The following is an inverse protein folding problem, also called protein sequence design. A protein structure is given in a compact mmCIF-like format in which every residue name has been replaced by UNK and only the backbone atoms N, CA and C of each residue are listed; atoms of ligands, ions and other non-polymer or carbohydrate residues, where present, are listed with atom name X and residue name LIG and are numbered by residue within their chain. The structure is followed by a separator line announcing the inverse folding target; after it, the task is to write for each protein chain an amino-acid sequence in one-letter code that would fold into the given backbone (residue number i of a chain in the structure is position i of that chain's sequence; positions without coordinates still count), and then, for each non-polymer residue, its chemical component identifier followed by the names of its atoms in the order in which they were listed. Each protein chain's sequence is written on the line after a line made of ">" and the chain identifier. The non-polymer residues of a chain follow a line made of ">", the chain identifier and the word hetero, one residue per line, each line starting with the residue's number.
data_IF_209501397152
#
_entry.id   IF_209501397152
#
_cell.length_a   1.000
_cell.length_b   1.000
_cell.length_c   1.000
_cell.angle_alpha   90.00
_cell.angle_beta   90.00
_cell.angle_gamma   90.00
#
_symmetry.space_group_name_H-M   'P 1'
#
loop_
_entity.id
_entity.type
_entity.pdbx_description
1 polymer ?
#
# COMPACT_ATOMS: atom_id res chain seq x y z
N UNK A 1 9.73 33.62 -38.76
CA UNK A 1 11.27 33.20 -37.92
C UNK A 1 10.70 33.39 -36.68
N UNK A 2 10.41 34.99 -36.59
CA UNK A 2 9.39 35.31 -35.30
C UNK A 2 8.43 34.67 -34.42
N UNK A 3 7.36 33.79 -35.24
CA UNK A 3 6.49 33.10 -34.81
C UNK A 3 6.75 31.55 -34.32
N UNK A 4 7.93 31.20 -35.18
CA UNK A 4 8.87 29.89 -34.63
C UNK A 4 8.99 30.15 -33.54
N UNK A 5 10.07 31.30 -33.41
CA UNK A 5 10.75 31.55 -31.92
C UNK A 5 9.80 31.73 -30.36
N UNK A 6 8.41 32.25 -30.66
CA UNK A 6 7.75 32.38 -29.67
C UNK A 6 6.68 30.67 -29.41
N UNK A 7 6.85 29.78 -30.44
CA UNK A 7 6.57 28.78 -30.22
C UNK A 7 7.23 28.10 -29.49
N UNK A 8 8.45 28.15 -29.78
CA UNK A 8 9.77 27.86 -29.15
C UNK A 8 9.66 28.05 -27.49
N UNK A 9 9.02 29.15 -27.43
CA UNK A 9 8.87 29.93 -25.81
C UNK A 9 7.84 29.60 -25.07
N UNK A 10 7.41 29.26 -25.82
CA UNK A 10 5.83 28.90 -25.18
C UNK A 10 5.95 27.02 -24.94
N UNK A 11 7.02 26.16 -25.95
CA UNK A 11 7.03 24.89 -25.09
C UNK A 11 7.87 24.76 -24.05
N UNK A 12 8.73 25.76 -23.90
CA UNK A 12 9.47 25.57 -22.82
C UNK A 12 8.44 25.89 -20.90
N UNK A 13 8.19 27.00 -21.17
CA UNK A 13 7.06 27.18 -20.05
C UNK A 13 6.14 25.74 -20.02
N UNK A 14 6.09 25.18 -20.62
CA UNK A 14 5.20 23.90 -20.45
C UNK A 14 6.29 22.98 -19.81
N UNK A 15 7.47 22.71 -19.71
CA UNK A 15 8.44 21.74 -19.40
C UNK A 15 8.70 22.32 -17.54
N UNK A 16 8.54 23.05 -17.31
CA UNK A 16 8.92 23.71 -15.98
C UNK A 16 7.72 23.39 -14.78
N UNK A 17 6.26 23.30 -15.37
CA UNK A 17 5.24 23.05 -14.09
C UNK A 17 5.13 22.22 -13.39
N UNK A 18 6.06 20.91 -13.30
CA UNK A 18 6.51 20.06 -12.85
C UNK A 18 6.96 20.34 -11.40
N UNK A 19 6.22 20.25 -10.27
CA UNK A 19 7.19 21.04 -9.12
C UNK A 19 7.71 19.21 -8.58
N UNK A 20 9.11 18.42 -9.51
CA UNK A 20 9.25 17.60 -9.62
C UNK A 20 9.60 16.95 -8.13
N UNK A 21 10.05 17.93 -6.88
CA UNK A 21 10.23 17.70 -5.90
C UNK A 21 9.13 16.70 -4.88
N UNK A 22 7.85 17.33 -5.49
CA UNK A 22 7.12 17.41 -4.69
C UNK A 22 5.98 16.10 -5.19
N UNK A 23 6.71 15.89 -6.58
CA UNK A 23 6.01 14.30 -7.67
C UNK A 23 6.79 13.35 -6.88
N UNK A 24 8.57 13.28 -7.14
CA UNK A 24 9.23 12.53 -6.66
C UNK A 24 9.09 11.78 -5.00
N UNK A 25 8.80 12.63 -4.08
CA UNK A 25 8.35 12.63 -2.50
C UNK A 25 7.13 12.11 -1.99
N UNK A 26 6.15 11.18 -3.21
CA UNK A 26 4.99 11.14 -2.93
C UNK A 26 4.86 10.14 -1.98
N UNK A 27 4.05 9.62 -0.75
CA UNK A 27 3.59 8.16 -0.32
C UNK A 27 1.88 8.51 -1.13
N UNK A 28 1.87 6.81 -1.00
CA UNK A 28 0.58 6.66 -1.22
C UNK A 28 -0.54 6.97 -0.33
N UNK A 29 -1.11 7.36 -1.44
CA UNK A 29 -2.62 7.89 -0.27
C UNK A 29 -3.45 6.61 -0.02
N UNK A 30 -3.25 5.49 -0.15
CA UNK A 30 -4.37 4.49 0.53
C UNK A 30 -3.22 3.02 1.03
N UNK A 31 -2.14 3.23 1.23
CA UNK A 31 -1.43 2.24 2.28
C UNK A 31 -0.72 3.48 2.99
N UNK A 32 -0.18 2.62 4.21
CA UNK A 32 0.09 2.99 5.57
C UNK A 32 1.86 2.95 4.86
N UNK A 33 2.66 4.32 5.29
CA UNK A 33 4.15 4.62 4.77
C UNK A 33 5.02 4.91 6.58
N UNK A 34 5.90 4.18 6.37
CA UNK A 34 6.68 4.22 7.32
C UNK A 34 7.39 5.79 7.95
N UNK A 35 7.26 6.74 6.74
CA UNK A 35 7.07 8.14 7.05
C UNK A 35 6.18 8.60 8.17
N UNK A 36 5.15 8.17 8.07
CA UNK A 36 3.56 9.05 8.74
C UNK A 36 3.19 8.21 10.18
N UNK A 37 3.41 6.67 9.91
CA UNK A 37 2.65 5.88 10.69
C UNK A 37 3.01 5.43 12.01
N UNK A 38 4.63 5.36 12.22
CA UNK A 38 5.50 4.79 13.15
C UNK A 38 5.38 5.59 14.48
N UNK A 39 3.93 6.45 15.15
CA UNK A 39 4.22 7.84 15.97
C UNK A 39 4.02 6.89 18.02
N UNK A 40 3.86 6.00 17.87
CA UNK A 40 3.34 5.54 19.30
C UNK A 40 3.60 3.88 19.15
N UNK A 41 3.37 3.39 20.34
CA UNK A 41 3.05 2.21 20.87
C UNK A 41 1.31 1.35 19.90
N UNK A 42 0.46 2.38 20.04
CA UNK A 42 -0.89 2.05 19.40
C UNK A 42 -0.75 1.63 17.91
N UNK A 43 0.20 2.52 17.17
CA UNK A 43 0.02 2.30 15.96
C UNK A 43 0.49 0.85 15.58
N UNK A 44 1.49 1.05 16.28
CA UNK A 44 1.84 -0.68 16.26
C UNK A 44 1.13 -2.27 16.64
N UNK A 45 0.47 -1.88 17.45
CA UNK A 45 -0.82 -2.34 17.82
C UNK A 45 -2.27 -2.58 16.71
N UNK A 46 -2.40 -1.93 15.95
CA UNK A 46 -3.35 -1.75 15.08
C UNK A 46 -2.54 -2.44 14.15
N UNK A 47 -1.41 -1.72 13.78
CA UNK A 47 -0.59 -2.26 12.53
C UNK A 47 -1.08 -4.16 12.73
N UNK A 48 -0.56 -4.40 13.31
CA UNK A 48 -0.68 -5.92 13.48
C UNK A 48 -1.95 -6.67 13.42
N UNK A 49 -3.11 -6.17 13.33
CA UNK A 49 -4.41 -6.71 13.58
C UNK A 49 -4.80 -7.43 11.83
N UNK A 50 -4.24 -6.75 10.70
CA UNK A 50 -3.93 -6.91 9.83
C UNK A 50 -3.91 -8.18 9.94
N UNK A 51 -2.84 -9.17 10.29
CA UNK A 51 -2.33 -10.51 10.13
C UNK A 51 -3.23 -11.52 10.71
N UNK A 52 -4.64 -11.05 11.87
CA UNK A 52 -5.16 -11.67 11.90
C UNK A 52 -5.90 -13.00 10.98
N UNK A 53 -5.63 -12.10 9.33
CA UNK A 53 -6.35 -12.81 8.51
C UNK A 53 -5.89 -14.17 7.71
N UNK A 54 -4.69 -14.00 8.38
CA UNK A 54 -3.28 -15.58 8.03
C UNK A 54 -3.45 -16.33 8.96
N UNK A 55 -4.36 -16.39 10.09
CA UNK A 55 -4.37 -17.29 10.92
C UNK A 55 -5.42 -18.28 10.30
N UNK A 56 -5.64 -19.78 10.22
CA UNK A 56 -6.25 -20.96 10.18
C UNK A 56 -8.23 -20.47 10.36
N UNK A 57 -8.29 -20.24 9.69
CA UNK A 57 -10.16 -19.41 9.59
C UNK A 57 -11.09 -21.12 9.65
N UNK A 58 -12.20 -21.00 9.85
CA UNK A 58 -13.12 -21.76 10.13
C UNK A 58 -13.85 -21.51 8.61
N UNK A 59 -14.13 -21.66 7.33
CA UNK A 59 -14.56 -21.57 6.42
C UNK A 59 -16.11 -21.70 6.81
N UNK A 60 -17.07 -21.46 6.22
CA UNK A 60 -18.38 -21.06 6.09
C UNK A 60 -18.89 -22.81 6.19
N UNK A 61 -18.30 -23.32 5.46
CA UNK A 61 -18.70 -24.62 5.02
C UNK A 61 -17.52 -25.49 5.03
N UNK A 62 -17.81 -26.51 5.75
CA UNK A 62 -16.79 -27.56 5.54
C UNK A 62 -15.91 -27.43 7.10
N UNK A 63 -15.27 -28.81 7.45
CA UNK A 63 -14.35 -28.98 8.82
C UNK A 63 -13.29 -28.37 8.57
N UNK A 64 -13.27 -27.32 7.46
CA UNK A 64 -11.91 -25.81 8.11
C UNK A 64 -10.48 -26.77 8.16
N UNK A 65 -10.06 -25.79 8.62
CA UNK A 65 -8.50 -26.07 9.65
C UNK A 65 -8.45 -27.55 10.00
N UNK A 66 -9.42 -27.80 10.79
CA UNK A 66 -9.79 -29.25 11.28
C UNK A 66 -9.45 -30.30 10.16
N UNK A 67 -9.86 -30.36 8.81
CA UNK A 67 -9.61 -30.85 7.59
C UNK A 67 -8.34 -30.77 7.24
N UNK A 68 -7.35 -29.91 7.16
CA UNK A 68 -6.67 -29.94 6.95
C UNK A 68 -5.35 -30.49 7.75
N UNK A 69 -5.64 -30.35 8.96
CA UNK A 69 -4.66 -30.77 10.20
C UNK A 69 -5.20 -31.83 10.53
N UNK A 70 -4.82 -33.02 9.20
CA UNK A 70 -5.42 -34.41 9.06
C UNK A 70 -4.28 -35.21 9.73
N UNK A 71 -3.37 -34.80 10.65
CA UNK A 71 -2.57 -35.66 10.69
C UNK A 71 -2.60 -35.39 12.62
N UNK A 72 -3.29 -34.93 13.44
CA UNK A 72 -3.45 -35.10 14.58
C UNK A 72 -3.96 -35.96 15.23
N UNK A 73 -3.42 -36.74 16.05
CA UNK A 73 -4.04 -37.88 16.76
C UNK A 73 -5.24 -38.30 17.88
N UNK A 74 -6.27 -36.97 17.34
CA UNK A 74 -7.52 -36.90 18.14
C UNK A 74 -8.62 -37.03 17.04
N UNK A 75 -8.25 -37.34 15.79
CA UNK A 75 -9.17 -37.65 14.19
C UNK A 75 -9.57 -38.92 14.11
N UNK A 76 -10.48 -39.17 15.20
CA UNK A 76 -11.45 -40.61 15.13
C UNK A 76 -12.01 -40.86 14.01
#
# INVERSE_FOLDING_TARGET
>A
MKKIIYLIVFSFTVLTSCDLDDYLNKTPLDSITDVDYWKSASDLQLYVNQFYTMLPQFPSWGGGYLWEDNNSDNMA
#
